data_IF_114637634888
#
_entry.id   IF_114637634888
#
_cell.length_a   1.000
_cell.length_b   1.000
_cell.length_c   1.000
_cell.angle_alpha   90.00
_cell.angle_beta   90.00
_cell.angle_gamma   90.00
#
_symmetry.space_group_name_H-M   'P 1'
#
loop_
_entity.id
_entity.type
_entity.pdbx_description
1 polymer ?
#
# COMPACT_ATOMS: atom_id res chain seq x y z
N UNK A 1 0.55 -22.21 -16.71
CA UNK A 1 0.60 -22.33 -17.89
C UNK A 1 -0.69 -21.86 -18.79
N UNK A 2 -2.03 -22.60 -17.97
CA UNK A 2 -3.26 -22.38 -17.94
C UNK A 2 -3.51 -20.51 -18.09
N UNK A 3 -2.96 -19.95 -17.19
CA UNK A 3 -2.62 -18.21 -17.02
C UNK A 3 -2.25 -17.52 -17.73
N UNK A 4 -0.63 -17.91 -17.96
CA UNK A 4 0.06 -17.60 -18.98
C UNK A 4 -1.17 -17.55 -20.30
N UNK A 5 -1.43 -18.59 -21.05
CA UNK A 5 -2.67 -18.32 -22.33
C UNK A 5 -3.68 -17.65 -22.07
N UNK A 6 -4.06 -17.51 -20.67
CA UNK A 6 -5.46 -16.45 -21.24
C UNK A 6 -5.29 -14.93 -20.88
N UNK A 7 -4.12 -14.73 -20.52
CA UNK A 7 -2.91 -12.90 -20.63
C UNK A 7 -2.30 -12.84 -21.92
N UNK A 8 -1.73 -14.40 -22.34
CA UNK A 8 -1.25 -14.35 -23.47
C UNK A 8 -2.14 -14.31 -24.94
N UNK A 9 -3.33 -15.13 -24.69
CA UNK A 9 -4.33 -14.30 -25.77
C UNK A 9 -4.41 -13.13 -26.24
N UNK A 10 -4.95 -12.09 -25.08
CA UNK A 10 -4.95 -10.89 -25.06
C UNK A 10 -3.43 -10.04 -24.99
N UNK A 11 -2.50 -10.57 -25.16
CA UNK A 11 -1.24 -10.44 -24.91
C UNK A 11 -1.28 -10.35 -25.91
N UNK A 12 -0.94 -11.85 -27.43
CA UNK A 12 -0.71 -11.87 -28.41
C UNK A 12 -1.16 -11.13 -29.79
N UNK A 13 -2.99 -9.98 -28.88
CA UNK A 13 -2.81 -9.45 -30.09
C UNK A 13 -2.60 -8.08 -29.84
N UNK A 14 -2.26 -7.67 -28.76
CA UNK A 14 -1.19 -6.36 -28.54
C UNK A 14 0.21 -6.11 -27.83
N UNK A 15 0.61 -7.22 -27.43
CA UNK A 15 1.51 -7.34 -26.82
C UNK A 15 2.86 -7.18 -27.61
N UNK A 16 3.36 -7.57 -28.59
CA UNK A 16 4.14 -6.94 -29.82
C UNK A 16 4.44 -6.08 -29.37
N UNK A 17 3.26 -4.84 -29.49
CA UNK A 17 2.90 -3.56 -30.08
C UNK A 17 3.33 -3.07 -29.22
N UNK A 18 2.47 -3.49 -27.36
CA UNK A 18 2.83 -2.46 -26.45
C UNK A 18 4.44 -2.47 -25.68
N UNK A 19 4.76 -3.26 -25.82
CA UNK A 19 5.89 -3.95 -25.36
C UNK A 19 7.30 -2.91 -25.64
N UNK A 20 7.04 -1.93 -26.98
CA UNK A 20 8.20 -1.64 -27.83
C UNK A 20 8.00 -0.22 -27.96
N UNK A 21 6.88 0.25 -28.01
CA UNK A 21 6.99 1.71 -28.33
C UNK A 21 6.03 2.58 -27.48
N UNK A 22 6.25 3.55 -26.69
CA UNK A 22 5.48 4.37 -26.33
C UNK A 22 4.74 5.14 -26.54
N UNK A 23 4.69 5.85 -27.89
CA UNK A 23 4.01 6.46 -28.53
C UNK A 23 2.84 5.70 -28.84
N UNK A 24 2.96 4.75 -29.65
CA UNK A 24 1.81 3.59 -29.64
C UNK A 24 0.69 3.28 -28.80
N UNK A 25 0.95 3.40 -27.13
CA UNK A 25 0.49 3.36 -25.92
C UNK A 25 -0.10 4.47 -25.52
N UNK A 26 0.24 5.71 -26.27
CA UNK A 26 -0.44 7.15 -26.11
C UNK A 26 -1.31 7.11 -27.29
N UNK A 27 -1.47 6.49 -28.61
CA UNK A 27 -2.82 6.08 -29.44
C UNK A 27 -3.79 5.76 -28.82
N UNK A 28 -3.33 4.12 -28.36
CA UNK A 28 -4.34 2.94 -27.85
C UNK A 28 -5.11 3.61 -26.86
N UNK A 29 -4.14 4.79 -25.79
CA UNK A 29 -5.00 5.44 -24.65
C UNK A 29 -6.17 6.43 -25.53
N UNK A 30 -5.80 7.38 -26.17
CA UNK A 30 -6.60 8.19 -27.14
C UNK A 30 -7.96 7.00 -27.70
N UNK A 31 -7.70 6.57 -28.22
CA UNK A 31 -8.65 5.70 -29.25
C UNK A 31 -9.30 5.18 -28.09
N UNK A 32 -8.71 4.45 -27.19
CA UNK A 32 -9.66 3.78 -25.67
C UNK A 32 -11.13 4.86 -25.35
N UNK A 33 -10.36 6.09 -24.88
CA UNK A 33 -10.84 7.23 -24.52
C UNK A 33 -11.92 7.74 -25.66
N UNK A 34 -11.57 7.65 -26.94
CA UNK A 34 -12.70 8.69 -27.89
C UNK A 34 -14.07 7.29 -28.21
N UNK A 35 -13.75 5.66 -27.84
CA UNK A 35 -14.33 5.33 -28.06
C UNK A 35 -15.18 5.10 -26.77
N UNK A 36 -15.02 5.30 -25.51
CA UNK A 36 -15.73 5.71 -24.51
C UNK A 36 -16.71 6.92 -24.84
N UNK A 37 -16.29 8.01 -24.97
CA UNK A 37 -17.01 9.13 -25.32
C UNK A 37 -17.81 9.14 -26.65
N UNK A 38 -17.79 7.86 -27.63
CA UNK A 38 -18.49 7.66 -28.46
C UNK A 38 -19.95 6.20 -27.64
N UNK A 39 -19.49 5.45 -26.89
CA UNK A 39 -20.16 4.81 -26.14
C UNK A 39 -21.27 5.38 -25.75
N UNK A 40 -20.63 6.41 -24.38
CA UNK A 40 -21.73 7.29 -23.70
C UNK A 40 -22.71 8.32 -24.49
N UNK A 41 -22.06 8.40 -25.64
CA UNK A 41 -23.37 9.70 -26.73
C UNK A 41 -24.54 8.63 -27.28
N UNK A 42 -23.69 7.41 -27.67
CA UNK A 42 -24.43 6.46 -27.98
C UNK A 42 -25.75 5.86 -27.17
N UNK A 43 -25.31 5.64 -25.70
CA UNK A 43 -25.95 5.33 -24.96
C UNK A 43 -27.47 6.85 -24.24
N UNK A 44 -26.78 8.20 -24.58
CA UNK A 44 -27.56 8.70 -24.24
C UNK A 44 -28.26 9.35 -25.78
N UNK A 45 -28.04 9.11 -26.50
CA UNK A 45 -28.97 9.06 -27.64
C UNK A 45 -30.36 8.55 -27.65
N UNK A 46 -29.94 6.69 -27.42
CA UNK A 46 -30.97 5.46 -27.43
C UNK A 46 -31.92 5.85 -26.52
N UNK A 47 -31.63 6.87 -25.07
CA UNK A 47 -32.96 6.94 -24.16
C UNK A 47 -33.25 5.64 -23.71
N UNK A 48 -32.42 5.02 -23.28
CA UNK A 48 -32.35 3.68 -22.93
C UNK A 48 -33.54 3.44 -21.48
N UNK A 49 -33.38 4.13 -20.96
CA UNK A 49 -34.49 4.38 -19.84
C UNK A 49 -35.21 5.78 -20.11
N UNK A 50 -36.01 5.89 -18.78
CA UNK A 50 -36.64 6.99 -18.54
C UNK A 50 -36.03 8.14 -17.79
N UNK A 51 -35.70 7.21 -16.88
CA UNK A 51 -34.97 8.09 -15.56
C UNK A 51 -33.41 8.15 -15.74
N UNK A 52 -32.97 9.41 -15.47
CA UNK A 52 -31.19 9.86 -15.97
C UNK A 52 -30.37 8.72 -15.11
N UNK A 53 -30.59 8.82 -13.63
CA UNK A 53 -29.54 7.70 -13.17
C UNK A 53 -29.64 6.51 -13.77
N UNK A 54 -30.63 5.60 -14.06
CA UNK A 54 -30.54 4.21 -14.93
C UNK A 54 -29.95 4.84 -16.46
N UNK A 55 -29.35 5.55 -16.57
CA UNK A 55 -29.08 5.78 -18.14
C UNK A 55 -27.59 5.73 -17.91
N UNK A 56 -27.16 6.48 -16.87
CA UNK A 56 -25.86 6.64 -16.03
C UNK A 56 -24.91 5.29 -15.86
N UNK A 57 -25.66 4.51 -15.12
CA UNK A 57 -25.98 3.39 -14.41
C UNK A 57 -25.44 2.55 -15.95
N UNK A 58 -26.31 2.45 -16.78
CA UNK A 58 -26.46 1.60 -18.06
C UNK A 58 -25.00 2.25 -18.59
N UNK A 59 -24.57 2.87 -18.80
CA UNK A 59 -23.41 3.87 -19.45
C UNK A 59 -22.07 3.29 -18.58
N UNK A 60 -22.31 3.35 -17.38
CA UNK A 60 -21.44 2.71 -16.80
C UNK A 60 -20.99 1.49 -16.61
N UNK A 61 -21.81 0.71 -16.85
CA UNK A 61 -21.84 -1.04 -16.93
C UNK A 61 -21.06 -1.15 -18.19
N UNK A 62 -21.55 -0.53 -19.72
CA UNK A 62 -21.04 -0.86 -20.27
C UNK A 62 -19.18 -0.44 -20.55
N UNK A 63 -19.19 0.48 -20.27
CA UNK A 63 -17.98 0.92 -19.83
C UNK A 63 -17.13 0.03 -19.27
N UNK A 64 -17.29 -0.82 -18.29
CA UNK A 64 -17.27 -1.55 -17.38
C UNK A 64 -16.69 -2.60 -18.46
N UNK A 65 -17.61 -3.14 -19.19
CA UNK A 65 -17.17 -4.32 -20.08
C UNK A 65 -16.09 -3.97 -20.50
N UNK A 66 -16.70 -3.11 -21.33
CA UNK A 66 -14.94 -2.51 -22.12
C UNK A 66 -13.66 -2.35 -21.60
N UNK A 67 -13.59 -1.53 -20.50
CA UNK A 67 -12.40 -1.52 -19.46
C UNK A 67 -12.12 -3.22 -19.66
N UNK A 68 -12.91 -4.47 -19.09
CA UNK A 68 -12.33 -5.11 -18.64
C UNK A 68 -11.67 -6.07 -20.03
N UNK A 69 -12.32 -5.66 -21.40
CA UNK A 69 -11.80 -6.26 -22.50
C UNK A 69 -10.01 -5.60 -22.24
N UNK A 70 -9.93 -4.40 -21.81
CA UNK A 70 -8.45 -4.33 -21.81
C UNK A 70 -7.78 -4.85 -20.30
N UNK A 71 -8.32 -5.20 -19.77
CA UNK A 71 -7.34 -5.80 -18.85
C UNK A 71 -7.63 -4.77 -17.66
N UNK A 72 -8.82 -3.71 -17.54
CA UNK A 72 -8.42 -2.38 -17.04
C UNK A 72 -9.64 -2.33 -16.14
N UNK A 73 -9.35 -2.44 -14.44
CA UNK A 73 -10.63 -2.55 -13.76
C UNK A 73 -11.06 -0.70 -13.73
N UNK A 74 -12.77 -0.75 -13.75
CA UNK A 74 -13.49 0.70 -14.21
C UNK A 74 -13.18 0.93 -12.36
N UNK A 75 -13.13 2.71 -12.86
CA UNK A 75 -13.18 3.56 -11.80
C UNK A 75 -14.47 3.13 -10.71
N UNK A 76 -13.69 3.10 -9.50
CA UNK A 76 -15.31 3.47 -8.01
C UNK A 76 -15.95 2.17 -8.26
N UNK A 77 -15.55 1.03 -8.71
CA UNK A 77 -16.36 0.06 -9.43
C UNK A 77 -17.72 -0.64 -7.46
N UNK A 78 -16.46 -0.68 -6.78
CA UNK A 78 -17.83 -1.04 -5.51
C UNK A 78 -18.18 -0.32 -4.59
N UNK A 79 -17.82 1.14 -4.95
CA UNK A 79 -18.73 2.09 -4.87
C UNK A 79 -20.08 2.15 -5.88
N UNK A 80 -19.78 1.94 -6.94
CA UNK A 80 -20.95 1.98 -8.15
C UNK A 80 -21.88 0.81 -8.11
N UNK A 81 -21.22 -0.40 -7.43
CA UNK A 81 -22.01 -1.72 -7.68
C UNK A 81 -23.00 -1.73 -6.21
N UNK A 82 -22.23 -1.36 -5.23
CA UNK A 82 -22.52 -1.61 -3.83
C UNK A 82 -23.34 -0.36 -3.25
N UNK A 83 -23.03 1.02 -3.49
CA UNK A 83 -23.91 2.11 -2.77
C UNK A 83 -24.83 2.77 -3.81
N UNK A 84 -24.61 2.59 -5.17
CA UNK A 84 -25.94 3.26 -6.19
C UNK A 84 -25.58 4.50 -6.56
N UNK A 85 -24.38 4.88 -5.91
CA UNK A 85 -24.09 6.35 -6.00
C UNK A 85 -23.82 7.02 -7.50
N UNK A 86 -24.44 7.90 -8.30
CA UNK A 86 -25.07 8.21 -9.84
C UNK A 86 -23.58 8.97 -9.69
N UNK A 87 -23.59 10.07 -8.72
CA UNK A 87 -22.02 10.97 -8.88
C UNK A 87 -20.69 10.05 -9.01
N UNK A 88 -20.79 9.04 -8.53
CA UNK A 88 -19.31 8.63 -7.98
C UNK A 88 -18.96 7.52 -9.84
N UNK A 89 -20.80 6.94 -10.42
CA UNK A 89 -20.82 6.88 -11.71
C UNK A 89 -20.76 7.31 -12.92
N UNK A 90 -21.22 9.01 -12.46
CA UNK A 90 -20.49 9.97 -13.34
C UNK A 90 -19.09 10.26 -13.39
N UNK A 91 -18.26 10.55 -12.58
CA UNK A 91 -17.04 10.53 -11.84
C UNK A 91 -16.30 9.33 -12.48
N UNK A 92 -16.89 8.28 -12.73
CA UNK A 92 -16.06 7.17 -13.18
C UNK A 92 -16.01 7.27 -14.96
N UNK A 93 -17.18 7.41 -15.51
CA UNK A 93 -17.57 8.03 -17.55
C UNK A 93 -16.41 9.35 -17.25
N UNK A 94 -16.57 10.32 -16.82
CA UNK A 94 -15.34 11.18 -16.82
C UNK A 94 -14.02 10.95 -17.20
N UNK A 95 -13.39 9.74 -15.77
CA UNK A 95 -12.33 9.50 -15.95
C UNK A 95 -11.98 8.12 -17.48
N UNK A 96 -13.17 7.14 -17.46
CA UNK A 96 -12.71 6.57 -18.56
C UNK A 96 -12.87 7.36 -19.94
N UNK A 97 -13.40 8.44 -20.26
CA UNK A 97 -13.38 9.34 -21.28
C UNK A 97 -11.70 10.65 -21.57
N UNK A 98 -11.06 9.96 -20.68
CA UNK A 98 -10.01 10.95 -20.28
C UNK A 98 -8.48 9.80 -21.05
N UNK A 99 -7.89 10.41 -21.59
CA UNK A 99 -6.78 9.74 -22.39
C UNK A 99 -5.65 9.61 -21.88
N UNK A 100 -5.56 10.47 -20.49
CA UNK A 100 -4.90 9.97 -19.49
C UNK A 100 -4.90 9.49 -18.67
N UNK A 101 -5.92 9.03 -18.13
CA UNK A 101 -6.21 7.83 -17.70
C UNK A 101 -5.65 6.35 -17.98
N UNK A 102 -6.80 6.71 -19.38
CA UNK A 102 -6.14 5.07 -20.21
C UNK A 102 -4.31 5.24 -20.22
N UNK A 103 -3.97 5.84 -20.43
CA UNK A 103 -2.17 6.17 -20.56
C UNK A 103 -1.71 5.42 -19.44
N UNK A 104 -2.30 5.99 -18.54
CA UNK A 104 -1.84 5.26 -17.14
C UNK A 104 -1.78 3.87 -16.95
N UNK A 105 -2.95 3.86 -17.24
CA UNK A 105 -3.43 2.08 -17.15
C UNK A 105 -2.80 1.47 -18.14
N UNK A 106 -2.38 1.73 -19.39
CA UNK A 106 -1.84 0.92 -20.44
C UNK A 106 -0.30 0.84 -19.78
N UNK A 107 0.18 2.02 -19.36
CA UNK A 107 1.63 1.94 -19.21
C UNK A 107 1.97 0.85 -17.66
N UNK A 108 1.04 1.19 -16.88
CA UNK A 108 1.18 -0.09 -15.69
C UNK A 108 0.82 -1.46 -16.17
N UNK A 109 0.35 -1.61 -17.03
CA UNK A 109 -0.05 -3.22 -17.81
C UNK A 109 1.70 -3.34 -18.24
N UNK A 110 1.90 -2.47 -18.84
CA UNK A 110 3.40 -2.88 -20.01
C UNK A 110 4.39 -3.31 -19.17
N UNK A 111 4.40 -2.00 -18.26
CA UNK A 111 5.61 -2.17 -17.15
C UNK A 111 5.46 -3.31 -16.26
N UNK A 112 4.48 -3.83 -15.77
CA UNK A 112 4.17 -5.06 -14.95
C UNK A 112 4.06 -6.60 -15.68
N UNK A 113 3.93 -6.15 -16.91
CA UNK A 113 3.96 -7.30 -17.70
C UNK A 113 5.72 -7.51 -18.10
N UNK A 114 7.05 -6.44 -18.15
CA UNK A 114 7.73 -6.45 -18.59
C UNK A 114 8.48 -6.67 -17.47
N UNK A 115 8.59 -6.39 -16.15
CA UNK A 115 8.59 -6.85 -14.82
C UNK A 115 8.76 -8.40 -14.61
N UNK A 116 7.16 -8.51 -15.24
CA UNK A 116 6.96 -10.38 -14.73
C UNK A 116 7.53 -11.30 -16.19
N UNK A 117 8.24 -10.60 -16.75
CA UNK A 117 8.86 -11.15 -18.14
C UNK A 117 10.44 -11.44 -17.31
N UNK A 118 10.77 -10.41 -16.74
CA UNK A 118 11.80 -10.48 -16.17
C UNK A 118 12.33 -11.24 -14.90
N UNK A 119 11.28 -11.35 -14.20
CA UNK A 119 11.18 -12.30 -13.30
C UNK A 119 11.13 -13.86 -13.57
N UNK A 120 10.67 -13.91 -15.10
CA UNK A 120 10.24 -15.15 -15.55
C UNK A 120 11.55 -15.57 -16.07
N UNK A 121 12.20 -15.01 -16.37
CA UNK A 121 13.99 -15.33 -16.88
C UNK A 121 14.73 -15.55 -15.79
N UNK A 122 14.64 -14.78 -14.84
CA UNK A 122 15.49 -15.26 -13.61
C UNK A 122 16.70 -13.74 -13.17
N UNK A 123 15.93 -12.87 -13.81
CA UNK A 123 16.96 -11.39 -13.77
C UNK A 123 16.36 -10.59 -12.78
N UNK A 124 15.79 -11.12 -12.00
CA UNK A 124 15.12 -10.82 -10.39
C UNK A 124 15.29 -11.95 -9.22
N UNK A 125 16.56 -11.61 -9.06
CA UNK A 125 16.98 -12.69 -7.92
C UNK A 125 18.86 -12.16 -7.18
N UNK A 126 18.50 -12.60 -6.20
CA UNK A 126 19.78 -12.34 -5.35
C UNK A 126 20.74 -12.03 -6.00
N UNK A 127 21.47 -12.85 -6.57
CA UNK A 127 22.41 -12.74 -7.73
C UNK A 127 22.79 -11.27 -8.37
N UNK A 128 21.66 -11.38 -8.87
CA UNK A 128 21.64 -10.10 -10.29
C UNK A 128 20.69 -8.76 -9.59
N UNK A 129 19.97 -8.90 -9.82
CA UNK A 129 19.09 -7.79 -9.46
C UNK A 129 17.93 -8.17 -8.25
N UNK A 130 17.95 -7.85 -7.19
CA UNK A 130 17.19 -8.57 -6.13
C UNK A 130 15.46 -7.62 -5.75
N UNK A 131 14.84 -7.39 -5.82
CA UNK A 131 13.52 -7.44 -5.45
C UNK A 131 12.54 -6.84 -7.02
N UNK A 132 13.23 -6.09 -8.16
CA UNK A 132 13.02 -5.72 -9.06
C UNK A 132 14.47 -5.46 -9.85
N UNK A 133 14.09 -5.86 -11.14
CA UNK A 133 14.64 -5.82 -12.21
C UNK A 133 15.41 -4.44 -11.99
N UNK A 134 16.55 -4.25 -12.83
CA UNK A 134 17.37 -3.26 -13.28
C UNK A 134 17.04 -2.16 -14.37
N UNK A 135 16.44 -2.93 -15.05
CA UNK A 135 15.86 -2.22 -16.12
C UNK A 135 14.40 -1.30 -14.91
N UNK A 136 13.35 -1.94 -14.28
CA UNK A 136 12.57 -0.83 -13.60
C UNK A 136 12.83 -0.38 -12.53
N UNK A 137 13.63 -0.59 -11.92
CA UNK A 137 14.62 0.57 -11.18
C UNK A 137 14.48 1.84 -11.86
N UNK A 138 15.63 1.51 -13.22
CA UNK A 138 15.77 2.60 -13.77
C UNK A 138 15.14 3.80 -14.47
N UNK A 139 14.11 3.13 -14.83
CA UNK A 139 12.40 3.66 -14.84
C UNK A 139 12.04 4.50 -13.65
N UNK A 140 11.68 3.53 -12.86
CA UNK A 140 11.45 4.03 -11.44
C UNK A 140 12.16 5.38 -10.83
N UNK A 141 13.51 5.69 -10.94
CA UNK A 141 14.31 6.54 -10.59
C UNK A 141 14.31 7.62 -11.66
N UNK A 142 13.90 7.58 -13.05
CA UNK A 142 14.25 8.70 -14.16
C UNK A 142 12.35 9.21 -13.61
N UNK A 143 11.64 8.44 -13.21
CA UNK A 143 10.22 8.86 -13.02
C UNK A 143 10.05 9.52 -11.71
N UNK A 144 10.51 9.74 -10.28
CA UNK A 144 10.77 9.99 -9.25
C UNK A 144 11.76 11.51 -9.58
N UNK A 145 12.54 11.33 -10.47
CA UNK A 145 13.37 12.59 -11.05
C UNK A 145 12.45 13.39 -11.55
N UNK A 146 11.70 13.11 -12.41
CA UNK A 146 10.85 14.13 -13.44
C UNK A 146 9.46 14.14 -12.18
N UNK A 147 9.27 13.93 -11.40
CA UNK A 147 8.26 13.93 -10.41
C UNK A 147 8.82 15.28 -10.26
N UNK A 148 10.19 15.25 -8.87
CA UNK A 148 10.60 16.19 -8.38
C UNK A 148 10.72 17.61 -9.22
N UNK A 149 11.54 17.21 -10.61
CA UNK A 149 11.96 18.19 -11.20
C UNK A 149 10.54 19.28 -11.59
N UNK A 150 8.96 18.85 -11.71
CA UNK A 150 8.15 18.88 -12.48
C UNK A 150 7.44 19.93 -10.65
N UNK A 151 7.65 19.18 -9.60
CA UNK A 151 7.27 19.87 -8.23
C UNK A 151 7.77 21.03 -7.94
N UNK A 152 9.35 21.22 -8.23
CA UNK A 152 10.22 22.53 -7.87
C UNK A 152 9.99 23.32 -9.11
N UNK A 153 9.26 23.11 -10.23
CA UNK A 153 8.86 24.14 -11.02
C UNK A 153 7.33 24.84 -10.95
N UNK A 154 6.63 24.11 -10.10
CA UNK A 154 4.91 24.37 -9.97
C UNK A 154 5.06 24.97 -8.71
N UNK A 155 4.32 26.58 -8.51
CA UNK A 155 4.01 26.58 -6.94
C UNK A 155 2.41 27.07 -7.43
N UNK A 156 1.63 26.80 -5.87
CA UNK A 156 0.34 27.08 -5.72
C UNK A 156 -0.14 28.29 -5.70
N UNK A 157 -0.66 29.55 -6.01
CA UNK A 157 -0.72 30.24 -5.80
C UNK A 157 -2.72 30.90 -4.89
N UNK A 158 -2.55 31.04 -3.89
CA UNK A 158 -4.01 31.35 -3.37
C UNK A 158 -4.47 32.86 -2.74
N UNK A 159 -5.43 33.25 -3.30
CA UNK A 159 -5.91 34.54 -2.42
C UNK A 159 -6.23 34.98 -1.60
N UNK A 160 -5.84 35.61 -0.70
CA UNK A 160 -6.30 35.62 0.98
C UNK A 160 -7.02 36.72 1.18
N UNK A 161 -7.43 37.17 2.44
CA UNK A 161 -7.86 38.21 2.37
C UNK A 161 -7.99 38.62 3.67
N UNK A 162 -6.85 39.90 4.12
CA UNK A 162 -6.56 40.02 5.33
C UNK A 162 -7.80 40.10 6.35
N UNK A 163 -7.76 39.75 7.64
CA UNK A 163 -8.77 39.86 8.96
C UNK A 163 -9.32 41.10 8.92
N UNK A 164 -8.03 42.03 9.37
CA UNK A 164 -8.12 42.84 9.83
C UNK A 164 -8.15 44.41 8.69
N UNK A 165 -7.81 44.45 7.73
CA UNK A 165 -8.08 45.05 6.61
C UNK A 165 -8.38 44.90 5.29
N UNK A 166 -9.26 43.76 5.44
CA UNK A 166 -10.31 43.45 4.32
C UNK A 166 -9.00 43.28 2.96
N UNK A 167 -8.05 43.79 2.71
CA UNK A 167 -7.02 43.97 1.68
C UNK A 167 -6.89 41.95 1.30
N UNK A 168 -6.79 42.24 0.05
CA UNK A 168 -6.38 40.76 -0.82
C UNK A 168 -4.96 40.98 -0.88
N UNK A 169 -4.15 39.93 -0.39
CA UNK A 169 -2.96 39.11 -1.21
C UNK A 169 -2.55 37.98 -1.68
N UNK A 170 -1.57 37.46 -2.65
CA UNK A 170 -1.36 36.45 -3.21
C UNK A 170 -0.79 36.08 -1.98
N UNK A 171 -0.89 34.35 -1.51
CA UNK A 171 -0.02 33.59 -1.13
C UNK A 171 0.52 32.70 -2.13
N UNK A 172 2.11 32.74 -2.29
CA UNK A 172 2.76 31.83 -3.22
C UNK A 172 3.20 30.76 -2.51
N UNK A 173 3.05 29.45 -2.78
CA UNK A 173 3.94 28.50 -2.02
C UNK A 173 4.65 27.16 -3.09
N UNK A 174 5.76 26.63 -3.26
CA UNK A 174 6.24 25.99 -3.94
C UNK A 174 5.59 24.71 -3.82
N UNK A 175 5.43 23.85 -4.70
CA UNK A 175 4.61 22.69 -4.67
C UNK A 175 5.68 21.22 -3.77
N UNK A 176 7.00 21.75 -4.27
CA UNK A 176 7.80 20.98 -3.44
C UNK A 176 8.65 21.05 -2.05
N UNK A 177 7.68 22.32 -1.49
CA UNK A 177 7.83 22.19 -0.05
C UNK A 177 6.82 21.91 1.07
N UNK A 178 5.65 21.87 -0.04
CA UNK A 178 4.90 21.34 0.77
C UNK A 178 4.92 19.78 0.57
N UNK A 179 5.31 19.16 -0.56
CA UNK A 179 5.69 17.39 -0.68
C UNK A 179 6.51 17.58 0.45
N UNK A 180 7.34 17.92 0.66
CA UNK A 180 8.77 17.96 1.10
C UNK A 180 8.13 17.57 2.87
N UNK A 181 7.05 18.64 3.25
CA UNK A 181 6.24 18.81 4.48
C UNK A 181 5.68 18.07 4.84
N UNK A 182 5.07 17.28 3.46
CA UNK A 182 4.17 16.08 4.00
C UNK A 182 4.48 14.80 4.15
N UNK A 183 3.53 13.86 4.67
CA UNK A 183 4.02 12.27 4.56
C UNK A 183 4.23 12.06 2.87
N UNK A 184 4.17 12.51 1.54
CA UNK A 184 5.58 12.01 0.62
C UNK A 184 6.40 12.15 0.86
N UNK A 185 7.37 12.66 1.85
CA UNK A 185 8.49 12.69 2.31
C UNK A 185 9.12 11.35 2.92
N UNK A 186 9.45 10.58 2.11
CA UNK A 186 10.20 9.31 3.44
C UNK A 186 10.52 9.47 4.71
N UNK A 187 11.14 10.35 5.22
CA UNK A 187 11.58 10.49 6.34
C UNK A 187 10.50 11.29 7.26
N UNK A 188 9.79 12.38 6.78
CA UNK A 188 8.45 12.33 7.47
C UNK A 188 7.52 11.23 7.74
N UNK A 189 7.76 10.27 6.55
CA UNK A 189 6.33 9.33 6.18
C UNK A 189 7.10 7.91 7.51
N UNK A 190 8.77 8.02 7.84
CA UNK A 190 9.01 6.67 8.07
C UNK A 190 8.90 6.88 9.95
N UNK A 191 9.03 8.52 10.40
CA UNK A 191 8.90 9.04 11.37
C UNK A 191 7.36 8.99 12.33
N UNK A 192 6.67 9.35 11.26
CA UNK A 192 5.32 8.92 11.33
C UNK A 192 4.53 7.43 11.57
N UNK A 193 5.50 6.02 10.88
CA UNK A 193 5.11 5.07 11.29
C UNK A 193 5.71 4.66 12.72
N UNK A 194 6.58 5.18 12.83
CA UNK A 194 7.78 4.82 14.25
C UNK A 194 6.99 5.44 15.38
N UNK A 195 6.50 6.71 15.33
CA UNK A 195 5.63 7.36 16.65
C UNK A 195 4.25 6.59 16.53
N UNK A 196 3.50 5.89 15.41
CA UNK A 196 2.33 5.49 15.39
C UNK A 196 2.70 3.83 15.79
N UNK A 197 3.87 3.27 15.65
CA UNK A 197 4.18 1.87 16.45
C UNK A 197 4.60 1.83 18.21
N UNK A 198 5.13 3.29 18.28
CA UNK A 198 5.82 3.24 19.54
C UNK A 198 4.58 3.44 20.44
N UNK A 199 3.25 4.47 19.65
CA UNK A 199 2.42 4.42 20.86
C UNK A 199 1.66 3.03 21.12
N UNK A 200 1.08 2.20 20.19
CA UNK A 200 0.72 0.97 20.29
C UNK A 200 1.39 0.25 21.28
N UNK A 201 2.62 0.40 21.45
CA UNK A 201 3.69 -0.15 22.24
C UNK A 201 3.52 -0.29 23.42
N UNK A 202 3.22 1.15 23.75
CA UNK A 202 2.93 1.80 24.76
C UNK A 202 1.40 1.38 25.34
N UNK A 203 0.75 1.44 24.88
CA UNK A 203 -1.18 0.87 24.74
C UNK A 203 -1.02 -0.13 25.60
N UNK A 204 -0.06 -1.07 24.72
CA UNK A 204 -0.16 -2.64 25.31
C UNK A 204 0.75 -2.97 26.51
N UNK A 205 2.26 -2.33 26.46
CA UNK A 205 2.60 -2.35 28.04
C UNK A 205 1.53 -1.84 29.30
N UNK A 206 1.01 -0.59 29.11
CA UNK A 206 -0.45 -0.52 30.06
C UNK A 206 -1.48 -1.64 30.07
N UNK A 207 -1.88 -1.88 28.74
CA UNK A 207 -3.25 -3.11 29.14
C UNK A 207 -2.72 -4.20 29.06
N UNK A 208 -1.42 -4.77 29.24
CA UNK A 208 -0.84 -6.00 29.61
C UNK A 208 -0.91 -7.11 28.35
N UNK A 209 -0.74 -6.08 27.26
CA UNK A 209 -0.74 -7.11 25.88
C UNK A 209 0.79 -7.62 25.86
N UNK A 210 0.74 -8.72 25.56
CA UNK A 210 2.16 -9.09 25.01
C UNK A 210 2.54 -9.00 23.33
N UNK A 211 3.71 -8.89 22.75
CA UNK A 211 4.32 -8.63 21.76
C UNK A 211 4.12 -9.58 20.87
N UNK A 212 3.66 -10.25 19.76
CA UNK A 212 4.07 -10.99 18.82
C UNK A 212 5.24 -10.72 17.33
N UNK A 213 6.14 -10.93 17.13
CA UNK A 213 6.35 -11.17 15.66
C UNK A 213 6.22 -12.16 14.97
N UNK A 214 5.86 -11.83 14.01
CA UNK A 214 4.92 -13.20 12.90
C UNK A 214 5.49 -12.71 11.83
N UNK A 215 5.95 -13.76 11.32
CA UNK A 215 6.15 -13.84 9.72
C UNK A 215 5.30 -14.15 9.23
N UNK A 216 5.23 -14.15 7.85
CA UNK A 216 4.03 -15.20 6.80
C UNK A 216 4.53 -14.93 5.09
N UNK A 217 4.93 -16.28 4.78
CA UNK A 217 5.48 -16.46 3.31
C UNK A 217 4.66 -17.09 2.25
N UNK A 218 5.03 -16.91 1.42
CA UNK A 218 3.82 -17.77 0.56
C UNK A 218 4.27 -19.06 0.50
N UNK A 219 3.45 -20.24 -0.59
CA UNK A 219 3.84 -21.25 -0.74
C UNK A 219 5.03 -21.29 -2.13
N UNK A 220 5.84 -22.29 -2.03
CA UNK A 220 6.80 -22.50 -3.12
C UNK A 220 6.74 -21.80 -4.69
N UNK A 221 5.17 -22.35 -4.51
CA UNK A 221 4.54 -22.35 -6.16
C UNK A 221 4.37 -21.20 -6.73
N UNK A 222 4.15 -19.84 -5.66
CA UNK A 222 4.45 -18.44 -6.11
C UNK A 222 5.93 -17.68 -5.83
N UNK A 223 6.78 -18.68 -5.87
CA UNK A 223 8.30 -18.32 -6.00
C UNK A 223 8.96 -18.50 -7.17
N UNK A 224 9.54 -17.39 -8.47
CA UNK A 224 9.76 -18.01 -10.17
C UNK A 224 11.58 -18.26 -9.34
N UNK A 225 11.84 -18.05 -8.34
CA UNK A 225 13.70 -18.75 -8.28
C UNK A 225 13.30 -19.03 -7.02
N UNK A 226 14.21 -20.84 -6.65
CA UNK A 226 14.69 -21.01 -5.81
C UNK A 226 16.02 -21.50 -5.47
N UNK A 227 17.04 -21.33 -4.94
CA UNK A 227 18.22 -21.50 -4.28
C UNK A 227 19.02 -21.03 -5.51
N UNK A 228 18.72 -19.72 -6.03
CA UNK A 228 19.62 -18.94 -7.34
C UNK A 228 19.05 -19.89 -8.54
N UNK A 229 18.27 -20.64 -8.57
CA UNK A 229 17.94 -21.46 -9.80
C UNK A 229 16.08 -21.36 -10.11
N UNK A 230 15.83 -21.49 -11.38
CA UNK A 230 14.41 -21.38 -11.74
C UNK A 230 13.51 -22.48 -11.02
N UNK A 231 12.74 -22.05 -10.18
CA UNK A 231 11.70 -23.01 -9.80
C UNK A 231 10.70 -23.84 -10.19
N UNK A 232 10.79 -25.06 -10.70
CA UNK A 232 10.10 -25.93 -11.10
C UNK A 232 8.79 -25.37 -10.81
N UNK A 233 7.82 -25.63 -9.78
CA UNK A 233 6.99 -25.34 -8.87
C UNK A 233 6.39 -24.28 -9.25
N UNK A 234 6.88 -22.88 -10.02
CA UNK A 234 6.50 -21.82 -10.17
C UNK A 234 5.00 -22.17 -10.93
N UNK A 235 4.08 -21.17 -10.43
CA UNK A 235 2.94 -21.27 -11.19
C UNK A 235 2.78 -20.29 -12.37
N UNK A 236 3.86 -19.25 -12.41
CA UNK A 236 3.39 -18.69 -13.27
C UNK A 236 2.63 -17.26 -12.70
N UNK A 237 2.43 -16.70 -11.96
CA UNK A 237 2.17 -16.07 -11.01
C UNK A 237 2.85 -14.71 -10.66
N UNK A 238 2.38 -13.63 -10.53
CA UNK A 238 2.87 -12.01 -10.23
C UNK A 238 2.98 -11.94 -9.08
N UNK A 239 4.13 -10.90 -8.56
CA UNK A 239 4.08 -10.59 -7.25
C UNK A 239 2.86 -9.37 -6.75
N UNK A 240 2.20 -9.08 -7.25
CA UNK A 240 0.75 -8.70 -6.91
C UNK A 240 -0.64 -9.89 -6.80
N UNK A 241 -0.43 -10.80 -7.34
CA UNK A 241 -1.41 -12.13 -7.45
C UNK A 241 -0.88 -12.59 -5.78
N UNK A 242 0.23 -13.00 -6.05
CA UNK A 242 1.33 -13.64 -4.82
C UNK A 242 0.98 -12.76 -3.05
N UNK A 243 0.69 -11.58 -3.31
CA UNK A 243 0.16 -10.57 -2.41
C UNK A 243 -1.31 -10.76 -2.40
N UNK A 244 -1.97 -11.08 -3.30
CA UNK A 244 -3.24 -10.73 -2.96
C UNK A 244 -3.78 -12.29 -2.27
N UNK A 245 -2.88 -13.24 -2.28
CA UNK A 245 -2.78 -15.04 -2.02
C UNK A 245 -2.90 -14.11 -0.67
N UNK A 246 -1.88 -13.53 0.06
CA UNK A 246 -1.97 -13.56 1.37
C UNK A 246 -2.63 -12.61 1.83
N UNK A 247 -3.20 -11.62 1.34
CA UNK A 247 -4.77 -10.47 1.74
C UNK A 247 -5.57 -11.30 1.56
N UNK A 248 -5.70 -12.51 0.67
CA UNK A 248 -7.04 -13.56 1.25
C UNK A 248 -6.94 -14.53 2.42
N UNK A 249 -5.61 -14.97 2.50
CA UNK A 249 -5.45 -15.92 4.08
C UNK A 249 -5.57 -14.90 5.40
N UNK A 250 -5.36 -13.38 5.00
CA UNK A 250 -5.67 -12.59 6.30
C UNK A 250 -6.92 -12.18 6.28
N UNK A 251 -7.85 -12.08 5.83
CA UNK A 251 -9.11 -12.03 5.31
C UNK A 251 -9.47 -13.44 6.08
N UNK A 252 -9.47 -14.30 5.81
CA UNK A 252 -9.60 -15.65 6.71
C UNK A 252 -9.51 -15.70 7.96
N UNK A 253 -8.58 -15.25 8.26
CA UNK A 253 -7.70 -15.30 9.74
C UNK A 253 -7.84 -14.49 10.16
N UNK A 254 -8.41 -13.30 10.08
CA UNK A 254 -9.27 -11.91 10.59
C UNK A 254 -10.71 -12.63 11.07
N UNK A 255 -11.27 -13.29 10.00
CA UNK A 255 -12.52 -13.50 10.42
C UNK A 255 -12.90 -15.10 11.24
N UNK A 256 -11.90 -15.60 11.37
CA UNK A 256 -11.61 -17.17 12.28
C UNK A 256 -11.73 -15.83 14.02
N UNK A 257 -10.51 -15.17 13.96
CA UNK A 257 -9.85 -14.59 15.27
C UNK A 257 -11.17 -13.98 15.69
N UNK A 258 -12.44 -13.12 14.84
CA UNK A 258 -13.35 -12.37 14.93
C UNK A 258 -14.00 -13.53 16.05
N UNK A 259 -14.31 -14.93 15.38
CA UNK A 259 -15.36 -15.64 15.42
C UNK A 259 -14.73 -16.07 17.08
N UNK A 260 -13.65 -16.57 17.10
CA UNK A 260 -12.78 -16.68 18.47
C UNK A 260 -13.06 -15.37 19.49
N UNK A 261 -13.53 -14.61 19.62
CA UNK A 261 -13.04 -13.26 20.16
C UNK A 261 -11.93 -12.96 20.79
N UNK A 262 -11.22 -12.73 19.69
CA UNK A 262 -9.80 -12.94 20.01
C UNK A 262 -9.61 -11.21 19.79
N UNK A 263 -9.50 -10.11 20.48
CA UNK A 263 -8.78 -8.68 20.51
C UNK A 263 -7.34 -8.86 20.01
N UNK A 264 -7.01 -8.08 18.97
CA UNK A 264 -4.97 -7.86 18.84
C UNK A 264 -5.52 -6.65 17.79
N UNK A 265 -4.10 -5.82 18.31
CA UNK A 265 -3.81 -4.71 17.08
C UNK A 265 -2.54 -4.71 16.70
N UNK A 266 -2.23 -4.14 15.90
CA UNK A 266 -0.88 -4.05 15.32
C UNK A 266 -0.73 -3.44 14.23
N UNK A 267 0.62 -3.78 13.55
CA UNK A 267 1.04 -3.08 12.06
C UNK A 267 1.61 -4.41 11.37
N UNK A 268 1.63 -4.36 10.30
CA UNK A 268 2.13 -4.96 8.82
C UNK A 268 3.01 -4.59 8.16
N UNK A 269 4.21 -5.12 7.96
CA UNK A 269 4.98 -4.84 6.31
C UNK A 269 5.03 -5.61 5.49
N UNK A 270 4.66 -5.88 4.11
CA UNK A 270 4.82 -6.86 3.13
C UNK A 270 5.99 -6.03 2.53
N UNK A 271 7.15 -6.80 2.33
CA UNK A 271 8.33 -6.82 1.87
C UNK A 271 8.82 -7.83 1.13
N UNK A 272 9.33 -7.78 -0.46
CA UNK A 272 10.29 -8.87 -1.37
C UNK A 272 10.91 -9.86 -0.84
N UNK A 273 11.04 -10.58 -1.58
CA UNK A 273 11.33 -11.72 -1.48
C UNK A 273 12.65 -11.34 -2.44
N UNK A 274 14.24 -11.83 -2.76
CA UNK A 274 14.69 -11.32 -3.56
C UNK A 274 14.71 -11.95 -4.77
N UNK A 275 13.63 -12.62 -5.40
CA UNK A 275 12.73 -12.90 -6.87
C UNK A 275 11.26 -12.06 -6.72
N UNK A 276 11.52 -11.03 -5.84
CA UNK A 276 9.95 -10.37 -5.86
C UNK A 276 9.02 -11.11 -5.25
N UNK A 277 8.62 -12.37 -4.64
CA UNK A 277 7.87 -12.59 -3.95
C UNK A 277 7.56 -11.77 -3.05
N UNK A 278 6.39 -11.17 -2.52
CA UNK A 278 6.08 -10.65 -1.26
C UNK A 278 5.68 -12.09 -0.46
N UNK A 279 6.42 -11.20 0.80
CA UNK A 279 5.74 -11.85 2.42
C UNK A 279 5.77 -11.10 3.62
N UNK A 280 5.32 -10.85 4.23
CA UNK A 280 5.12 -10.38 5.64
C UNK A 280 5.20 -10.39 6.89
N UNK A 281 5.55 -9.36 7.42
CA UNK A 281 5.88 -8.90 8.70
C UNK A 281 5.27 -8.48 9.54
N UNK A 282 4.29 -8.83 10.47
CA UNK A 282 3.99 -7.99 11.24
C UNK A 282 4.34 -8.06 13.36
N UNK A 283 3.64 -7.18 13.39
CA UNK A 283 4.29 -6.44 15.21
C UNK A 283 2.30 -6.85 15.48
N UNK A 284 2.19 -7.48 16.69
CA UNK A 284 0.93 -7.74 17.03
C UNK A 284 1.25 -7.60 18.28
N UNK A 285 0.13 -7.11 18.88
CA UNK A 285 0.06 -7.06 20.35
C UNK A 285 -1.46 -7.70 20.49
N UNK A 286 -1.71 -8.48 21.86
CA UNK A 286 -2.81 -9.87 22.29
C UNK A 286 -2.59 -10.05 23.85
N UNK A 287 -3.95 -10.19 24.66
CA UNK A 287 -3.82 -10.18 25.92
C UNK A 287 -3.54 -11.79 26.17
N UNK A 288 -2.50 -12.09 27.16
CA UNK A 288 -1.64 -13.38 27.27
C UNK A 288 -2.46 -14.57 27.08
N UNK A 289 -3.57 -14.51 27.36
CA UNK A 289 -4.44 -15.92 27.28
C UNK A 289 -4.99 -15.99 26.36
N UNK A 290 -4.73 -15.03 25.35
CA UNK A 290 -5.19 -15.55 23.88
C UNK A 290 -4.20 -15.37 22.79
N UNK A 291 -3.28 -15.07 23.31
CA UNK A 291 -1.70 -15.41 22.45
C UNK A 291 -1.68 -16.60 21.88
N UNK A 292 -2.02 -17.92 22.32
CA UNK A 292 -1.73 -19.19 21.59
C UNK A 292 -2.65 -19.20 20.85
N UNK A 293 -4.19 -18.96 21.02
CA UNK A 293 -5.10 -18.93 19.98
C UNK A 293 -5.25 -18.33 18.84
N UNK A 294 -4.73 -16.94 19.10
CA UNK A 294 -3.91 -16.28 17.96
C UNK A 294 -2.97 -16.87 17.12
N UNK A 295 -2.05 -17.05 17.71
CA UNK A 295 -1.03 -18.15 16.63
C UNK A 295 -1.62 -19.55 16.41
N UNK A 296 -1.79 -20.14 16.85
CA UNK A 296 -2.78 -21.54 15.81
C UNK A 296 -3.54 -20.97 14.99
N UNK A 297 -4.15 -19.99 14.86
CA UNK A 297 -5.08 -19.72 14.29
C UNK A 297 -4.48 -19.34 12.80
N UNK A 298 -3.24 -18.11 13.09
CA UNK A 298 -2.20 -17.84 11.85
C UNK A 298 -1.94 -19.04 11.53
N UNK A 299 -1.05 -19.61 11.58
CA UNK A 299 -0.58 -21.35 11.32
C UNK A 299 -1.43 -21.88 10.72
N UNK A 300 -2.60 -22.25 11.23
CA UNK A 300 -3.38 -23.05 10.70
C UNK A 300 -3.70 -22.94 8.74
N UNK A 301 -4.36 -21.67 8.51
CA UNK A 301 -4.19 -20.74 7.64
C UNK A 301 -3.17 -20.74 6.79
N UNK A 302 -2.11 -20.49 7.16
CA UNK A 302 -0.77 -20.32 6.50
C UNK A 302 -0.10 -21.56 6.21
N UNK A 303 -0.59 -22.79 6.40
CA UNK A 303 -0.49 -24.23 6.29
C UNK A 303 -1.32 -24.90 5.33
N UNK A 304 -2.56 -24.17 5.13
CA UNK A 304 -3.59 -24.97 4.08
C UNK A 304 -3.39 -24.86 2.95
N UNK A 305 -2.34 -24.31 2.40
CA UNK A 305 -1.58 -24.47 0.93
C UNK A 305 -0.49 -24.84 0.69
N UNK A 306 -0.13 -26.36 0.44
CA UNK A 306 1.09 -26.66 0.30
C UNK A 306 1.71 -27.02 1.56
N UNK A 307 1.07 -27.56 2.63
CA UNK A 307 1.94 -27.54 4.01
C UNK A 307 2.62 -28.21 4.36
N UNK A 308 2.40 -29.37 3.59
CA UNK A 308 3.19 -30.50 3.81
C UNK A 308 4.47 -30.48 2.68
N UNK A 309 4.94 -29.31 1.88
CA UNK A 309 6.15 -28.88 1.26
C UNK A 309 7.03 -29.31 1.86
N UNK A 310 8.58 -29.46 1.51
CA UNK A 310 9.39 -29.59 2.30
C UNK A 310 10.04 -28.14 2.76
N UNK A 311 10.24 -27.91 4.12
CA UNK A 311 10.43 -26.63 4.41
C UNK A 311 9.73 -25.27 4.82
N UNK A 312 8.14 -26.20 4.82
CA UNK A 312 6.77 -25.53 4.81
C UNK A 312 6.63 -24.99 6.31
N UNK A 313 7.30 -26.00 7.53
CA UNK A 313 7.30 -25.76 8.60
C UNK A 313 7.79 -25.13 9.45
N UNK A 314 9.33 -24.92 8.53
CA UNK A 314 10.23 -23.68 8.50
C UNK A 314 10.61 -22.52 8.37
N UNK A 315 9.82 -22.32 7.56
CA UNK A 315 9.82 -20.61 6.80
C UNK A 315 7.99 -20.40 6.10
N UNK A 316 7.40 -21.17 6.47
CA UNK A 316 5.99 -20.64 6.01
C UNK A 316 4.82 -19.69 7.05
N UNK A 317 5.09 -20.34 8.34
CA UNK A 317 4.77 -19.24 9.20
C UNK A 317 5.68 -19.83 10.62
N UNK A 318 6.91 -18.04 11.17
CA UNK A 318 7.21 -18.18 11.97
C UNK A 318 6.68 -16.72 12.91
N UNK A 319 6.71 -17.33 14.23
CA UNK A 319 6.44 -16.39 15.67
C UNK A 319 7.82 -16.04 16.61
N UNK A 320 7.69 -15.36 17.19
CA UNK A 320 8.81 -14.82 18.28
C UNK A 320 7.86 -14.01 19.35
N UNK A 321 8.16 -14.30 20.25
CA UNK A 321 7.13 -13.85 21.47
C UNK A 321 8.59 -12.86 21.94
N UNK A 322 7.81 -10.94 21.90
CA UNK A 322 8.84 -10.12 22.17
C UNK A 322 8.94 -10.04 23.76
N UNK A 323 10.72 -10.12 24.20
CA UNK A 323 10.98 -10.15 25.37
C UNK A 323 11.07 -8.51 25.85
N UNK A 324 10.60 -7.90 26.11
CA UNK A 324 10.59 -6.24 26.58
C UNK A 324 11.87 -6.04 27.37
N UNK A 325 12.38 -6.86 28.17
CA UNK A 325 14.10 -7.14 28.73
C UNK A 325 15.09 -7.03 27.65
N UNK A 326 14.91 -7.73 26.49
CA UNK A 326 15.84 -7.78 25.29
C UNK A 326 15.55 -6.54 24.19
N UNK A 327 14.71 -5.89 24.32
CA UNK A 327 14.50 -5.25 23.36
C UNK A 327 12.98 -4.39 23.29
N UNK A 328 12.67 -3.14 22.72
CA UNK A 328 11.26 -2.39 22.30
C UNK A 328 10.54 -3.70 21.30
N UNK A 329 9.64 -3.62 21.26
CA UNK A 329 8.56 -4.31 20.11
C UNK A 329 8.72 -3.26 18.61
N UNK A 330 8.73 -1.81 18.88
CA UNK A 330 8.99 -0.99 18.19
C UNK A 330 10.43 -1.12 17.76
N UNK A 331 11.40 -1.58 18.15
CA UNK A 331 13.00 -1.86 17.78
C UNK A 331 13.10 -3.00 17.03
N UNK A 332 12.09 -3.93 17.15
CA UNK A 332 12.01 -5.27 16.53
C UNK A 332 11.59 -4.66 14.79
N UNK A 333 10.50 -4.33 14.53
CA UNK A 333 9.69 -3.26 13.90
C UNK A 333 10.60 -2.35 12.60
N UNK A 334 11.20 -1.37 13.37
CA UNK A 334 11.62 -0.55 12.90
C UNK A 334 12.74 -0.74 11.59
N UNK A 335 13.79 -1.79 11.74
CA UNK A 335 14.52 -2.17 10.98
C UNK A 335 14.14 -2.60 9.51
N UNK A 336 12.62 -3.49 9.39
CA UNK A 336 11.75 -3.84 8.12
C UNK A 336 11.14 -2.02 7.71
N UNK A 337 10.54 -1.40 8.77
CA UNK A 337 10.36 0.04 8.21
C UNK A 337 11.22 0.62 7.46
N UNK A 338 12.12 0.94 8.34
CA UNK A 338 14.21 1.37 7.53
C UNK A 338 14.10 0.81 6.22
N UNK A 339 14.26 -0.82 6.01
CA UNK A 339 14.30 -1.33 5.01
C UNK A 339 13.39 -0.72 3.47
N UNK A 340 12.23 -0.64 4.07
CA UNK A 340 11.14 -0.13 3.16
C UNK A 340 10.80 0.93 2.36
N UNK A 341 11.70 1.95 3.50
CA UNK A 341 11.57 3.75 3.02
C UNK A 341 12.63 4.20 2.68
N UNK A 342 13.71 4.25 3.56
CA UNK A 342 14.93 5.15 2.92
C UNK A 342 16.36 4.29 3.61
N UNK A 343 16.38 3.64 4.51
CA UNK A 343 17.58 2.65 4.61
C UNK A 343 18.34 3.44 5.59
N UNK A 344 18.05 4.45 5.69
CA UNK A 344 19.09 5.86 6.72
C UNK A 344 19.16 5.36 8.60
N UNK A 345 18.04 4.89 9.10
CA UNK A 345 17.79 4.11 10.35
C UNK A 345 18.97 3.42 10.63
N UNK A 346 18.76 2.54 9.10
CA UNK A 346 20.17 1.17 9.38
C UNK A 346 21.97 1.38 9.15
N UNK A 347 21.59 2.80 7.87
CA UNK A 347 23.54 3.61 8.03
C UNK A 347 23.57 4.12 8.93
N UNK A 348 22.69 4.86 9.48
CA UNK A 348 23.30 5.62 11.08
C UNK A 348 23.71 4.89 11.95
N UNK A 349 23.60 3.39 12.34
CA UNK A 349 24.25 2.81 13.32
C UNK A 349 23.82 2.29 14.45
N UNK A 350 22.32 3.41 14.32
CA UNK A 350 21.15 3.00 15.63
C UNK A 350 21.20 1.96 15.47
N UNK A 351 21.91 1.32 15.61
CA UNK A 351 21.62 -0.34 15.83
C UNK A 351 20.68 -0.55 17.36
N UNK A 352 19.23 -0.51 17.39
CA UNK A 352 19.14 -1.33 18.34
C UNK A 352 19.99 -2.71 18.71
N UNK A 353 20.46 -2.13 19.52
CA UNK A 353 21.65 -3.12 20.29
C UNK A 353 20.55 -4.42 20.70
N UNK A 354 20.87 -5.83 19.63
CA UNK A 354 20.36 -7.08 20.37
C UNK A 354 19.25 -8.09 19.79
N UNK A 355 19.05 -7.32 18.51
CA UNK A 355 17.92 -8.53 18.56
C UNK A 355 18.86 -9.30 17.51
N UNK A 356 19.66 -11.00 17.73
CA UNK A 356 20.01 -12.11 17.16
C UNK A 356 19.07 -12.31 15.37
N UNK A 357 18.69 -11.59 14.92
CA UNK A 357 17.50 -12.10 13.88
C UNK A 357 18.85 -12.18 13.03
N UNK A 358 19.13 -13.39 12.21
CA UNK A 358 20.12 -13.36 10.93
C UNK A 358 20.49 -11.98 10.51
N UNK A 359 21.78 -11.74 10.56
CA UNK A 359 22.08 -10.97 9.42
C UNK A 359 22.33 -11.32 7.85
N UNK A 360 21.51 -12.44 7.90
CA UNK A 360 21.57 -12.86 5.96
C UNK A 360 20.88 -12.31 5.35
N UNK A 361 20.02 -11.50 5.83
CA UNK A 361 19.27 -10.59 5.00
C UNK A 361 19.95 -9.33 4.56
N UNK A 362 21.24 -8.91 4.51
CA UNK A 362 22.19 -8.05 4.62
C UNK A 362 22.98 -7.87 3.75
N UNK A 363 22.48 -8.17 2.18
CA UNK A 363 22.84 -8.59 0.95
C UNK A 363 24.51 -8.06 1.02
N UNK A 364 25.48 -8.59 1.21
CA UNK A 364 26.71 -8.34 0.93
C UNK A 364 26.98 -7.64 -0.38
N UNK A 365 27.40 -6.35 -0.17
CA UNK A 365 27.86 -5.37 -1.05
C UNK A 365 27.09 -3.99 -1.10
N UNK A 366 25.75 -4.47 -1.17
CA UNK A 366 24.76 -2.86 -0.99
C UNK A 366 24.28 -2.11 0.13
N UNK A 367 24.25 -0.99 -0.39
CA UNK A 367 23.76 -0.13 1.02
C UNK A 367 22.63 -0.83 1.31
N UNK A 368 21.82 -0.20 2.99
CA UNK A 368 20.58 0.08 3.22
C UNK A 368 19.76 0.65 2.02
N UNK A 369 20.19 2.17 1.78
CA UNK A 369 19.61 3.16 1.07
C UNK A 369 18.95 2.33 -0.38
N UNK A 370 20.34 1.89 -0.70
CA UNK A 370 19.99 1.14 -2.11
C UNK A 370 18.82 -0.01 -1.87
N UNK A 371 19.04 -1.05 -0.97
CA UNK A 371 17.40 -1.90 -0.69
C UNK A 371 16.48 -1.34 -0.32
N UNK A 372 16.10 -0.16 0.62
CA UNK A 372 14.78 0.26 0.64
C UNK A 372 14.90 1.25 -0.74
N UNK A 373 15.49 1.91 -1.82
CA UNK A 373 15.32 2.24 -3.11
C UNK A 373 14.18 1.44 -3.64
N UNK A 374 14.68 0.06 -3.94
CA UNK A 374 14.55 -1.13 -4.43
C UNK A 374 13.06 -1.83 -3.85
N UNK A 375 12.88 -1.84 -2.87
CA UNK A 375 11.60 -2.37 -2.28
C UNK A 375 10.53 -1.17 -2.11
N UNK A 376 10.80 -0.17 -2.53
CA UNK A 376 9.92 0.96 -2.75
C UNK A 376 9.30 0.79 -4.08
N UNK A 377 10.56 0.83 -5.30
CA UNK A 377 10.21 0.77 -6.77
C UNK A 377 9.69 -0.63 -6.90
N UNK A 378 9.77 -1.62 -5.95
CA UNK A 378 9.08 -2.76 -6.27
C UNK A 378 7.78 -2.68 -5.83
N UNK A 379 7.13 -1.99 -4.54
CA UNK A 379 6.01 -1.97 -3.97
C UNK A 379 5.35 -1.36 -4.92
N UNK A 380 5.96 0.01 -5.56
CA UNK A 380 5.03 1.09 -6.49
C UNK A 380 4.90 0.50 -8.23
N UNK A 381 5.77 -0.44 -8.10
CA UNK A 381 5.65 -1.38 -9.68
C UNK A 381 4.49 -2.43 -9.74
N UNK A 382 4.28 -3.03 -8.01
CA UNK A 382 2.97 -4.10 -8.11
C UNK A 382 1.94 -3.05 -7.62
N UNK A 383 1.76 -2.05 -7.05
CA UNK A 383 0.66 -1.28 -6.76
C UNK A 383 0.48 -2.16 -5.03
N UNK A 384 1.73 -2.27 -4.27
CA UNK A 384 1.01 -3.50 -3.18
C UNK A 384 1.42 -2.03 -2.12
N UNK A 385 0.47 -2.43 -1.13
CA UNK A 385 0.61 -1.11 0.29
C UNK A 385 1.65 -2.20 1.10
N UNK A 386 2.72 -1.72 1.27
CA UNK A 386 3.67 -1.91 1.77
C UNK A 386 2.94 -2.20 3.52
N UNK A 387 2.41 -0.71 4.37
CA UNK A 387 2.79 -0.75 5.64
C UNK A 387 0.85 -0.73 5.51
N UNK A 388 0.41 -1.50 6.77
CA UNK A 388 -1.07 -1.70 7.00
C UNK A 388 -1.33 -1.68 8.93
N UNK A 389 -1.74 -0.43 9.40
CA UNK A 389 -2.09 -0.78 10.31
C UNK A 389 -3.69 -1.62 11.09
N UNK A 390 -3.38 -2.34 12.29
CA UNK A 390 -4.96 -2.99 12.47
C UNK A 390 -5.09 -2.90 14.03
N UNK A 391 -6.49 -2.55 13.84
CA UNK A 391 -7.44 -2.13 15.19
C UNK A 391 -6.70 -0.53 16.13
N UNK A 392 -5.79 0.20 15.29
CA UNK A 392 -5.35 1.06 15.35
C UNK A 392 -6.20 2.51 14.93
N UNK A 393 -6.43 3.28 15.76
CA UNK A 393 -7.24 4.92 15.35
C UNK A 393 -6.84 5.48 13.90
N UNK A 394 -7.75 6.04 13.04
CA UNK A 394 -7.41 6.57 12.03
C UNK A 394 -6.54 7.68 11.79
N UNK A 395 -5.43 7.71 11.11
CA UNK A 395 -4.10 8.64 11.31
C UNK A 395 -5.08 9.72 10.58
N UNK A 396 -5.73 10.11 9.68
CA UNK A 396 -6.81 10.77 9.26
C UNK A 396 -6.83 11.57 10.52
N UNK A 397 -7.64 11.33 11.40
CA UNK A 397 -8.11 11.88 12.51
C UNK A 397 -6.84 12.87 13.04
N UNK A 398 -6.34 12.13 13.74
CA UNK A 398 -4.31 12.46 13.52
C UNK A 398 -4.36 13.84 13.28
N UNK A 399 -3.84 13.52 12.01
CA UNK A 399 -3.81 14.92 11.24
C UNK A 399 -4.22 16.19 10.95
N UNK A 400 -5.64 15.72 11.23
CA UNK A 400 -6.30 17.06 10.80
C UNK A 400 -6.24 17.54 12.05
N UNK A 401 -6.73 16.54 13.28
CA UNK A 401 -6.04 17.38 14.59
C UNK A 401 -5.43 18.14 14.83
N UNK A 402 -3.80 17.62 13.99
CA UNK A 402 -2.26 18.50 14.05
C UNK A 402 -2.52 19.56 13.67
N UNK A 403 -3.83 19.97 12.58
CA UNK A 403 -3.68 21.10 11.73
C UNK A 403 -4.76 22.05 12.66
N UNK A 404 -5.57 21.77 13.50
CA UNK A 404 -6.05 22.66 14.22
C UNK A 404 -4.95 24.27 14.96
N UNK A 405 -4.82 24.94 14.59
CA UNK A 405 -4.23 26.48 14.82
C UNK A 405 -4.80 26.57 16.29
N UNK A 406 -5.93 26.72 16.31
CA UNK A 406 -6.99 27.34 17.49
C UNK A 406 -7.55 26.50 18.24
N UNK A 407 -7.91 26.90 19.70
CA UNK A 407 -8.84 26.14 20.89
C UNK A 407 -9.86 25.62 19.83
N UNK A 408 -10.17 24.52 20.40
CA UNK A 408 -11.89 23.71 19.69
C UNK A 408 -13.10 24.67 20.47
N UNK A 409 -14.00 24.98 20.11
CA UNK A 409 -15.02 25.08 20.67
C UNK A 409 -15.74 23.83 21.22
N UNK A 410 -15.83 22.64 21.27
CA UNK A 410 -15.74 21.45 21.50
C UNK A 410 -14.81 20.79 21.97
N UNK A 411 -15.05 20.60 23.48
CA UNK A 411 -14.63 19.76 24.80
C UNK A 411 -13.96 18.71 24.30
N UNK A 412 -14.51 17.70 23.37
CA UNK A 412 -13.86 16.48 22.77
C UNK A 412 -12.62 16.66 21.90
N UNK A 413 -12.88 17.59 20.89
CA UNK A 413 -12.17 17.34 19.67
C UNK A 413 -10.82 18.69 20.30
N UNK A 414 -11.43 19.55 21.20
CA UNK A 414 -10.26 20.31 22.01
C UNK A 414 -9.11 19.38 22.71
N UNK A 415 -9.91 18.02 23.51
CA UNK A 415 -9.33 17.07 24.39
C UNK A 415 -7.70 16.38 23.26
N UNK A 416 -8.80 15.57 22.16
CA UNK A 416 -7.85 15.34 21.12
C UNK A 416 -6.53 16.14 20.51
N UNK A 417 -6.90 17.56 20.10
CA UNK A 417 -6.26 18.42 19.69
C UNK A 417 -5.13 18.55 20.81
N UNK A 418 -5.17 18.70 21.94
CA UNK A 418 -3.98 18.47 23.12
C UNK A 418 -3.30 17.22 23.35
N UNK A 419 -4.30 16.30 23.05
CA UNK A 419 -3.47 15.34 22.70
C UNK A 419 -2.34 14.63 21.80
N UNK A 420 -2.77 15.05 20.52
CA UNK A 420 -1.78 15.49 19.22
C UNK A 420 -0.28 16.29 19.95
N UNK A 421 -0.78 17.30 20.77
CA UNK A 421 0.71 18.12 20.90
C UNK A 421 1.33 17.54 22.32
N UNK A 422 0.53 16.49 22.72
CA UNK A 422 1.37 16.29 24.19
C UNK A 422 3.33 15.73 24.12
N UNK A 423 3.13 16.14 25.10
CA UNK A 423 5.12 16.05 25.22
C UNK A 423 5.31 15.22 26.38
N UNK A 424 4.62 13.77 26.78
CA UNK A 424 4.87 13.45 27.81
C UNK A 424 5.92 12.07 27.15
N UNK A 425 6.14 11.40 27.88
CA UNK A 425 6.96 10.38 27.69
C UNK A 425 6.57 9.11 26.68
N UNK A 426 4.83 8.67 26.92
CA UNK A 426 4.69 7.80 26.56
C UNK A 426 4.24 8.30 25.04
N UNK A 427 4.47 9.44 24.79
CA UNK A 427 4.06 10.40 23.20
C UNK A 427 2.60 10.37 22.68
N UNK A 428 3.03 11.11 21.41
CA UNK A 428 1.73 11.51 21.32
C UNK A 428 0.92 10.52 20.74
N UNK A 429 1.18 9.71 19.76
CA UNK A 429 0.61 8.50 19.53
C UNK A 429 -0.52 8.25 20.56
N UNK A 430 0.11 7.77 21.43
CA UNK A 430 -0.36 6.77 22.74
C UNK A 430 -1.60 8.02 23.24
N UNK A 431 -1.32 9.14 23.18
CA UNK A 431 -1.97 10.27 24.55
C UNK A 431 -3.36 10.71 23.29
N UNK A 432 -3.18 10.42 21.71
CA UNK A 432 -4.24 10.18 21.10
C UNK A 432 -4.96 9.49 20.94
N UNK A 433 -4.14 8.03 20.63
CA UNK A 433 -5.52 7.13 21.30
C UNK A 433 -6.04 6.60 22.36
N UNK A 434 -5.65 7.50 23.52
CA UNK A 434 -6.45 7.33 24.84
C UNK A 434 -7.47 8.72 24.77
N UNK A 435 -7.09 9.48 24.17
CA UNK A 435 -8.74 10.42 23.93
C UNK A 435 -9.39 10.37 22.99
N UNK A 436 -9.13 9.51 21.19
CA UNK A 436 -9.94 8.54 20.82
C UNK A 436 -10.89 8.03 21.49
N UNK A 437 -10.52 6.63 22.39
CA UNK A 437 -11.18 5.93 22.81
C UNK A 437 -12.20 6.55 23.95
N UNK A 438 -11.70 7.58 24.97
CA UNK A 438 -12.61 8.45 25.73
C UNK A 438 -13.72 8.93 25.07
N UNK A 439 -13.33 9.78 23.53
CA UNK A 439 -14.29 10.93 22.72
C UNK A 439 -15.31 10.45 22.03
N UNK A 440 -15.21 8.74 21.98
CA UNK A 440 -15.81 8.54 20.78
C UNK A 440 -16.20 8.94 19.65
N UNK A 441 -15.52 10.21 18.94
CA UNK A 441 -15.12 10.63 17.88
C UNK A 441 -15.31 9.90 16.82
N UNK A 442 -15.87 10.12 15.50
CA UNK A 442 -16.11 9.83 13.80
C UNK A 442 -15.45 11.08 13.08
N UNK A 443 -14.65 11.04 11.98
CA UNK A 443 -14.38 11.85 11.15
C UNK A 443 -16.00 11.77 10.03
N UNK A 444 -16.14 12.79 10.24
CA UNK A 444 -17.06 13.41 8.94
C UNK A 444 -16.68 14.28 8.06
N UNK A 445 -17.31 13.79 6.85
CA UNK A 445 -17.07 14.87 5.71
C UNK A 445 -18.13 15.69 5.55
N UNK A 446 -17.89 17.49 5.41
CA UNK A 446 -19.25 17.74 4.97
C UNK A 446 -19.42 18.11 3.89
N UNK A 447 -20.41 17.52 2.96
CA UNK A 447 -20.65 17.68 1.11
C UNK A 447 -20.65 18.85 1.13
N UNK A 448 -19.85 19.51 0.68
CA UNK A 448 -19.74 21.23 -0.01
C UNK A 448 -20.68 21.43 -1.41
#
# INVERSE_FOLDING_TARGET
KKNFYSASQFASMYFDKLLKNDDLIQELAQKAADDCVSMIAVVGEAQAFDEYDENVFFAYDELAVYCADWGVFPPYKSIVENSKMVEAAECALLRMSCDKWWLRKLMRIKNQTNEHILIAIGEVQKNISPYISAQSLSEWNQQQKSNRDYLEAMELISINTCPDTGAEYENIVRLVDMADASSSNPKNRFTELMLRCRGLENLALDDGYIGLFVTITTPSQYHAVSNGKSNPKWNGCTPKESQAYLVKTWSKIRAELKRKGVVYYGVRVAEPHHDATPHWHMLLFVLPEQGNKLVYTMEDYAMQVDGDEKGATEHRFTVEIIDPKKGSATGYIAKYLSKNINGEYIENGQSVNDVSGSTDDYEANRSASEGARRATAWASRWCIRQFQFFGAEPVTIYREARRLSLTAENAEVEKIRQAVESTEKSGKWYAFTKAMQESRLNLAYEES
#
